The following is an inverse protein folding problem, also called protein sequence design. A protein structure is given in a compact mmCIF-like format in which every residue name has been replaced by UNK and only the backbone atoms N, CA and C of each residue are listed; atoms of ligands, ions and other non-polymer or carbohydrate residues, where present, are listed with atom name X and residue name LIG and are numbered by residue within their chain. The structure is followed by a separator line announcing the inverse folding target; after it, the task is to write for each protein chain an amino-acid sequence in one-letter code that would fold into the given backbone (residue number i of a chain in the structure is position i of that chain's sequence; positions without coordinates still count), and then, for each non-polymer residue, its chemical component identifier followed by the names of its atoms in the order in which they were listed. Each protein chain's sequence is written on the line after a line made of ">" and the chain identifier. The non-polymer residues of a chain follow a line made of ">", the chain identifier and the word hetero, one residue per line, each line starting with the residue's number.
data_IF_280281299385
#
_entry.id   IF_280281299385
#
_cell.length_a   1.000
_cell.length_b   1.000
_cell.length_c   1.000
_cell.angle_alpha   90.00
_cell.angle_beta   90.00
_cell.angle_gamma   90.00
#
_symmetry.space_group_name_H-M   'P 1'
#
loop_
_entity.id
_entity.type
_entity.pdbx_description
1 polymer ?
#
# COMPACT_ATOMS: atom_id res chain seq x y z
N UNK A 1 7.06 -24.31 8.34
CA UNK A 1 7.95 -23.53 9.01
C UNK A 1 8.53 -22.22 8.16
N UNK A 2 7.59 -20.88 8.28
CA UNK A 2 7.50 -19.52 7.81
C UNK A 2 9.45 -19.00 8.04
N UNK A 3 10.22 -18.60 7.42
CA UNK A 3 10.97 -17.72 7.64
C UNK A 3 10.72 -16.59 8.15
N UNK A 4 10.69 -16.27 9.55
CA UNK A 4 10.79 -14.68 9.85
C UNK A 4 11.55 -13.79 8.98
N UNK A 5 11.26 -13.18 8.01
CA UNK A 5 12.42 -11.99 7.32
C UNK A 5 12.85 -11.05 8.56
N UNK A 6 14.17 -10.40 8.84
CA UNK A 6 15.15 -10.18 9.38
C UNK A 6 14.41 -8.56 8.93
N UNK A 7 14.66 -7.72 9.77
CA UNK A 7 13.85 -5.73 9.23
C UNK A 7 14.38 -5.41 8.11
N UNK A 8 15.78 -5.95 7.77
CA UNK A 8 16.73 -5.16 6.68
C UNK A 8 15.96 -5.99 5.31
N UNK A 9 15.66 -7.48 5.39
CA UNK A 9 15.39 -7.83 4.27
C UNK A 9 14.10 -7.89 3.87
N UNK A 10 13.02 -7.90 4.67
CA UNK A 10 11.69 -7.20 4.16
C UNK A 10 11.55 -6.09 3.75
N UNK A 11 12.57 -5.24 4.28
CA UNK A 11 12.59 -3.99 3.82
C UNK A 11 12.47 -4.30 2.15
N UNK A 12 13.85 -4.42 2.16
CA UNK A 12 14.31 -4.97 0.66
C UNK A 12 13.14 -5.30 -0.46
N UNK A 13 12.49 -6.62 -0.11
CA UNK A 13 11.21 -7.09 -0.19
C UNK A 13 10.15 -5.99 -0.55
N UNK A 14 9.53 -5.01 0.11
CA UNK A 14 8.74 -4.27 0.33
C UNK A 14 9.31 -3.65 -0.86
N UNK A 15 10.44 -2.86 -1.01
CA UNK A 15 10.74 -1.98 -1.76
C UNK A 15 11.37 -2.49 -3.57
N UNK A 16 11.59 -4.03 -3.99
CA UNK A 16 11.44 -4.55 -4.90
C UNK A 16 9.79 -4.87 -5.17
N UNK A 17 8.40 -5.02 -4.37
CA UNK A 17 7.19 -5.62 -4.44
C UNK A 17 6.94 -4.13 -5.26
N UNK A 18 6.92 -3.12 -4.44
CA UNK A 18 6.33 -1.39 -5.12
C UNK A 18 7.30 -1.39 -6.49
N UNK A 19 8.15 -1.56 -6.51
CA UNK A 19 8.85 -1.52 -7.77
C UNK A 19 8.59 -2.18 -8.98
N UNK A 20 8.64 -3.87 -8.58
CA UNK A 20 8.70 -4.82 -9.98
C UNK A 20 7.85 -5.19 -10.10
N UNK A 21 6.85 -5.14 -9.09
CA UNK A 21 5.64 -5.98 -9.02
C UNK A 21 4.03 -4.85 -9.48
N UNK A 22 4.45 -3.88 -8.59
CA UNK A 22 3.20 -2.48 -8.51
C UNK A 22 3.46 -1.95 -9.76
N UNK A 23 4.56 -1.67 -10.46
CA UNK A 23 4.79 -0.79 -11.78
C UNK A 23 4.85 -1.59 -12.81
N UNK A 24 4.97 -3.13 -12.87
CA UNK A 24 5.02 -3.81 -14.03
C UNK A 24 3.10 -4.05 -14.82
N UNK A 25 3.73 -3.02 -16.28
CA UNK A 25 2.92 -3.38 -16.92
C UNK A 25 2.23 -5.01 -17.60
N UNK A 26 1.15 -5.05 -17.20
CA UNK A 26 0.42 -6.43 -17.43
C UNK A 26 -0.82 -6.62 -18.30
N UNK A 27 -0.39 -7.64 -19.37
CA UNK A 27 -1.08 -7.81 -20.47
C UNK A 27 -2.70 -7.99 -20.43
N UNK A 28 -2.97 -8.44 -18.51
CA UNK A 28 -4.17 -8.83 -18.38
C UNK A 28 -5.05 -7.70 -17.90
N UNK A 29 -4.90 -6.68 -18.17
CA UNK A 29 -5.48 -4.84 -17.95
C UNK A 29 -5.20 -4.18 -18.68
N UNK A 30 -4.89 -4.56 -20.38
CA UNK A 30 -4.66 -3.27 -21.23
C UNK A 30 -3.05 -3.30 -21.24
N UNK A 31 -1.74 -3.70 -20.92
CA UNK A 31 -0.51 -3.13 -20.72
C UNK A 31 -0.42 -2.34 -19.69
N UNK A 32 -1.50 -2.07 -18.65
CA UNK A 32 -1.21 -1.20 -17.41
C UNK A 32 -0.55 -2.06 -16.30
N UNK A 33 -0.30 -1.13 -15.43
CA UNK A 33 0.40 -1.91 -14.26
C UNK A 33 -0.41 -2.00 -12.75
N UNK A 34 -0.82 -2.81 -11.84
CA UNK A 34 -1.08 -2.79 -10.71
C UNK A 34 -1.71 -1.56 -10.37
N UNK A 35 -0.66 -0.48 -10.10
CA UNK A 35 -0.69 0.67 -10.06
C UNK A 35 -0.27 1.53 -10.92
N UNK A 36 -1.18 2.32 -11.50
CA UNK A 36 -0.62 3.06 -12.43
C UNK A 36 0.18 4.36 -12.08
N UNK A 37 0.44 5.06 -10.93
CA UNK A 37 0.51 6.04 -10.74
C UNK A 37 1.77 5.67 -9.57
N UNK A 38 1.91 4.74 -9.04
CA UNK A 38 2.90 4.66 -8.17
C UNK A 38 4.26 4.88 -8.83
N UNK A 39 4.50 4.39 -9.69
CA UNK A 39 6.09 4.72 -10.52
C UNK A 39 6.33 6.37 -10.83
N UNK A 40 5.76 7.54 -10.88
CA UNK A 40 5.63 8.84 -10.52
C UNK A 40 6.78 9.36 -9.31
N UNK A 41 5.53 8.74 -8.62
CA UNK A 41 6.18 8.77 -6.63
C UNK A 41 6.99 8.29 -6.03
N UNK A 42 7.81 7.23 -6.67
CA UNK A 42 8.91 6.13 -6.55
C UNK A 42 9.70 6.64 -5.76
N UNK A 43 10.24 7.93 -5.45
CA UNK A 43 11.46 8.58 -4.81
C UNK A 43 10.55 9.27 -3.71
N UNK A 44 9.00 9.35 -3.60
CA UNK A 44 8.23 10.01 -2.47
C UNK A 44 7.94 9.16 -1.72
N UNK A 45 8.00 7.65 -1.98
CA UNK A 45 7.54 6.66 -1.35
C UNK A 45 8.15 6.43 0.35
N UNK A 46 7.90 6.45 1.09
CA UNK A 46 9.26 5.93 2.46
C UNK A 46 8.73 4.54 2.81
N UNK A 47 9.93 3.57 2.87
CA UNK A 47 9.37 2.28 3.24
C UNK A 47 10.05 1.77 4.66
N UNK A 48 8.88 1.42 5.54
CA UNK A 48 9.48 1.28 7.11
C UNK A 48 9.30 -0.29 7.75
N UNK A 49 9.87 -0.84 9.02
CA UNK A 49 9.62 -2.06 9.17
C UNK A 49 9.58 -1.62 9.90
N UNK A 50 8.21 -2.59 11.13
CA UNK A 50 8.44 -2.36 12.23
C UNK A 50 7.75 -3.53 13.42
N UNK A 51 7.99 -3.28 14.54
CA UNK A 51 7.15 -4.32 15.81
C UNK A 51 6.06 -4.01 16.08
N UNK A 52 5.92 -2.35 15.93
CA UNK A 52 4.39 -1.85 16.72
C UNK A 52 4.20 -1.15 15.37
N UNK A 53 3.09 -2.12 14.52
CA UNK A 53 1.86 -1.23 13.58
C UNK A 53 1.65 0.06 14.38
N UNK A 54 1.22 0.40 15.37
CA UNK A 54 0.23 1.77 16.34
C UNK A 54 1.16 2.67 16.14
N UNK A 55 2.17 2.20 16.90
CA UNK A 55 2.95 3.46 16.75
C UNK A 55 3.75 3.82 15.75
N UNK A 56 4.31 3.03 14.39
CA UNK A 56 4.82 3.26 13.56
C UNK A 56 3.87 3.73 12.65
N UNK A 57 2.61 3.72 12.92
CA UNK A 57 1.13 4.72 12.50
C UNK A 57 1.42 5.73 12.46
N UNK A 58 1.42 6.01 13.62
CA UNK A 58 1.12 7.41 14.08
C UNK A 58 2.21 8.35 13.75
N UNK A 59 3.59 7.69 14.23
CA UNK A 59 4.90 8.63 13.84
C UNK A 59 4.81 8.89 12.16
N UNK A 60 4.39 8.17 11.12
CA UNK A 60 3.91 8.19 9.59
C UNK A 60 3.27 9.22 9.14
N UNK A 61 2.04 9.01 10.05
CA UNK A 61 0.86 10.37 9.82
C UNK A 61 1.19 11.30 10.36
N UNK A 62 1.88 11.72 11.22
CA UNK A 62 2.29 13.17 11.84
C UNK A 62 3.46 13.11 10.68
N UNK A 63 4.06 12.08 10.20
CA UNK A 63 5.38 12.71 9.18
C UNK A 63 5.19 12.94 7.67
N UNK A 64 4.09 12.25 7.58
CA UNK A 64 3.63 12.26 5.80
C UNK A 64 4.09 13.41 5.11
N UNK A 65 3.39 14.94 5.85
CA UNK A 65 2.83 15.92 5.11
C UNK A 65 4.27 16.80 5.45
N UNK A 66 4.61 16.87 6.54
CA UNK A 66 6.19 17.68 7.06
C UNK A 66 7.47 17.03 6.36
N UNK A 67 7.37 15.94 6.28
CA UNK A 67 8.55 15.37 5.57
C UNK A 67 8.40 15.77 3.67
N UNK A 68 7.07 15.65 3.33
CA UNK A 68 6.84 15.88 1.99
C UNK A 68 6.45 14.43 1.21
N UNK A 69 6.77 13.22 1.78
CA UNK A 69 6.23 11.94 1.54
C UNK A 69 4.75 11.94 0.81
N UNK A 70 4.59 10.84 -0.45
CA UNK A 70 3.60 10.64 -0.93
C UNK A 70 2.58 9.47 -0.14
N UNK A 71 3.52 8.71 0.00
CA UNK A 71 3.42 7.76 1.05
C UNK A 71 4.17 7.04 1.96
N UNK A 72 4.17 6.24 2.71
CA UNK A 72 4.67 5.51 3.95
C UNK A 72 3.86 4.38 3.62
N UNK A 73 4.77 3.06 3.39
CA UNK A 73 4.58 2.03 3.44
C UNK A 73 5.34 0.95 4.35
N UNK A 74 4.23 0.40 5.17
CA UNK A 74 4.88 -0.39 6.87
C UNK A 74 4.77 -1.62 6.69
N UNK A 75 5.90 -2.44 6.88
CA UNK A 75 5.25 -3.66 7.12
C UNK A 75 6.62 -4.16 8.55
N UNK A 76 6.02 -5.19 8.97
CA UNK A 76 5.84 -6.01 10.04
C UNK A 76 6.00 -7.47 10.14
N UNK A 77 5.89 -7.54 11.52
CA UNK A 77 4.81 -9.04 12.12
C UNK A 77 3.72 -9.57 11.16
N UNK A 78 3.36 -11.01 11.17
CA UNK A 78 2.20 -11.36 10.53
C UNK A 78 1.07 -11.21 11.65
N UNK A 79 0.07 -10.05 11.36
CA UNK A 79 -1.34 -9.46 11.39
C UNK A 79 -2.82 -10.19 10.56
N UNK A 80 -3.35 -10.86 11.87
CA UNK A 80 -4.50 -11.06 11.16
C UNK A 80 -5.13 -10.36 10.27
N UNK A 81 -6.06 -10.65 8.96
CA UNK A 81 -6.78 -9.43 8.28
C UNK A 81 -7.51 -8.78 8.65
N UNK A 82 -8.07 -9.27 9.65
CA UNK A 82 -9.06 -8.42 9.99
C UNK A 82 -8.76 -7.90 11.68
N UNK A 83 -7.67 -8.17 12.56
CA UNK A 83 -7.18 -7.15 13.44
C UNK A 83 -6.65 -5.75 12.99
N UNK A 84 -5.66 -5.98 11.74
CA UNK A 84 -5.38 -5.35 10.79
C UNK A 84 -6.38 -4.40 9.62
N UNK A 85 -6.89 -4.64 9.46
CA UNK A 85 -8.63 -3.91 9.02
C UNK A 85 -9.01 -3.19 10.46
N UNK A 86 -9.12 -3.82 11.63
CA UNK A 86 -9.27 -3.03 12.71
C UNK A 86 -8.99 -1.77 13.00
N UNK A 87 -7.01 -1.86 13.34
CA UNK A 87 -6.49 -0.94 13.55
C UNK A 87 -6.19 0.29 12.33
N UNK A 88 -6.38 -0.21 11.14
CA UNK A 88 -6.34 0.62 9.88
C UNK A 88 -7.71 1.68 10.04
N UNK A 89 -8.95 0.80 10.51
CA UNK A 89 -10.26 1.07 10.59
C UNK A 89 -10.05 2.60 11.64
N UNK A 90 -9.61 2.74 12.84
CA UNK A 90 -9.44 3.63 13.82
C UNK A 90 -8.76 4.41 13.37
N UNK A 91 -7.57 4.11 12.62
CA UNK A 91 -6.52 5.34 12.61
C UNK A 91 -7.10 6.35 11.42
N UNK A 92 -7.98 5.49 9.88
CA UNK A 92 -8.44 6.45 9.69
C UNK A 92 -9.68 7.02 9.64
N UNK A 93 -10.16 6.76 10.87
CA UNK A 93 -11.71 7.57 11.31
C UNK A 93 -10.66 9.04 12.55
N UNK A 94 -9.58 8.01 13.21
CA UNK A 94 -8.83 9.45 13.86
C UNK A 94 -8.33 10.70 13.08
N UNK A 95 -7.92 10.19 11.55
CA UNK A 95 -7.21 11.08 10.51
C UNK A 95 -7.67 11.64 9.74
N UNK A 96 -9.39 11.49 9.45
CA UNK A 96 -10.48 11.24 8.77
C UNK A 96 -10.33 12.99 8.06
N UNK A 97 -9.88 14.25 9.20
CA UNK A 97 -10.07 15.53 8.46
C UNK A 97 -8.61 15.98 8.19
N UNK A 98 -8.14 14.78 8.65
CA UNK A 98 -6.28 15.32 6.97
C UNK A 98 -6.47 14.45 5.80
N UNK A 99 -5.75 15.36 5.26
CA UNK A 99 -5.50 14.98 3.75
C UNK A 99 -4.83 13.47 3.71
N UNK A 100 -5.23 12.08 4.48
CA UNK A 100 -4.61 10.96 4.67
C UNK A 100 -5.63 9.74 4.39
N UNK A 101 -5.73 9.29 3.80
CA UNK A 101 -5.83 7.80 3.74
C UNK A 101 -5.07 7.07 3.78
N UNK A 102 -5.24 5.64 4.74
CA UNK A 102 -4.72 4.00 5.17
C UNK A 102 -5.04 3.15 4.30
N UNK A 103 -4.74 2.53 3.55
CA UNK A 103 -4.77 1.00 3.00
C UNK A 103 -4.49 -0.01 3.46
N UNK A 104 -4.71 -1.15 3.62
CA UNK A 104 -4.07 -2.19 4.57
C UNK A 104 -4.09 -3.75 2.89
N UNK A 105 -2.92 -4.29 2.71
CA UNK A 105 -2.92 -5.80 2.44
C UNK A 105 -2.57 -6.99 2.98
N UNK A 106 -3.16 -7.45 3.44
CA UNK A 106 -2.88 -9.03 4.16
C UNK A 106 -2.40 -9.88 3.22
N UNK A 107 -0.93 -10.86 3.56
CA UNK A 107 -1.01 -11.71 2.58
C UNK A 107 -1.64 -12.75 2.29
N UNK A 108 -2.88 -12.71 2.79
CA UNK A 108 -4.12 -14.15 2.78
C UNK A 108 -4.93 -13.52 2.44
N UNK A 109 -5.14 -12.03 1.38
CA UNK A 109 -6.19 -11.54 1.10
C UNK A 109 -6.98 -13.09 -0.33
N UNK A 110 -7.96 -13.05 0.30
CA UNK A 110 -8.47 -14.39 -0.84
C UNK A 110 -9.29 -13.30 -2.31
N UNK A 111 -9.65 -12.48 -2.03
CA UNK A 111 -10.08 -11.27 -3.04
C UNK A 111 -9.43 -9.87 -3.14
N UNK A 112 -8.19 -10.51 -3.99
CA UNK A 112 -7.50 -9.14 -4.60
C UNK A 112 -8.54 -7.95 -5.81
N UNK A 113 -8.60 -7.34 -6.04
CA UNK A 113 -9.55 -6.10 -6.91
C UNK A 113 -9.73 -6.81 -8.30
N UNK A 114 -8.07 -7.19 -8.65
CA UNK A 114 -7.89 -7.57 -10.08
C UNK A 114 -7.73 -8.97 -10.18
N UNK A 115 -7.86 -9.49 -11.56
CA UNK A 115 -8.64 -10.85 -11.44
C UNK A 115 -7.15 -11.66 -11.71
N UNK A 116 -5.98 -11.37 -10.32
CA UNK A 116 -4.66 -12.63 -11.17
C UNK A 116 -3.94 -11.66 -9.45
N UNK A 117 -3.17 -13.09 -9.08
CA UNK A 117 -2.31 -13.01 -7.77
C UNK A 117 -0.96 -11.55 -7.99
N UNK A 118 -1.12 -11.05 -7.08
CA UNK A 118 -0.27 -9.69 -6.42
C UNK A 118 -0.22 -9.22 -5.29
N UNK A 119 -0.42 -10.38 -4.57
CA UNK A 119 -0.59 -9.88 -2.61
C UNK A 119 1.32 -10.05 -2.33
N UNK A 120 1.34 -9.19 -1.18
CA UNK A 120 2.64 -9.65 -0.79
C UNK A 120 2.57 -10.39 0.36
N UNK A 121 3.11 -11.40 0.06
CA UNK A 121 3.52 -12.84 0.72
C UNK A 121 4.08 -13.06 2.07
N UNK A 122 5.01 -11.69 2.16
CA UNK A 122 6.21 -11.43 3.12
C UNK A 122 5.44 -11.13 4.80
N UNK A 123 4.72 -10.29 4.49
CA UNK A 123 3.98 -9.63 5.87
C UNK A 123 2.44 -8.45 5.55
N UNK A 124 1.75 -8.41 6.10
CA UNK A 124 0.25 -7.91 5.97
C UNK A 124 1.86 -6.01 5.83
N UNK A 125 0.91 -5.25 4.53
CA UNK A 125 1.34 -3.90 4.55
C UNK A 125 0.01 -3.04 4.76
N UNK A 126 0.70 -2.10 5.17
CA UNK A 126 -0.23 -0.88 6.02
C UNK A 126 0.64 0.69 5.14
N UNK A 127 0.08 0.59 3.87
CA UNK A 127 -0.32 1.99 3.18
C UNK A 127 -0.46 3.22 3.55
N UNK A 128 -0.05 4.20 4.06
CA UNK A 128 -0.27 5.45 4.97
C UNK A 128 0.15 6.43 3.64
N UNK A 129 -0.92 7.08 2.71
CA UNK A 129 -0.92 7.80 1.85
C UNK A 129 -1.59 9.33 1.63
N UNK A 130 -1.49 10.08 0.78
CA UNK A 130 -1.94 10.98 0.66
C UNK A 130 -3.39 11.38 -0.01
N UNK A 131 -4.17 11.42 0.74
CA UNK A 131 -5.82 11.24 0.05
C UNK A 131 -6.26 11.78 -1.22
N UNK A 132 -5.37 13.19 -1.20
CA UNK A 132 -6.10 13.87 -2.59
C UNK A 132 -5.40 13.20 -3.87
N UNK A 133 -3.50 12.81 -3.58
CA UNK A 133 -2.87 12.48 -5.10
C UNK A 133 -3.54 11.20 -5.17
N UNK A 134 -4.45 10.08 -3.87
CA UNK A 134 -5.18 8.84 -4.29
C UNK A 134 -6.62 9.19 -5.04
N UNK A 135 -7.07 10.47 -5.04
CA UNK A 135 -8.23 10.79 -5.24
C UNK A 135 -7.99 11.07 -6.72
N UNK A 136 -7.13 11.87 -7.14
CA UNK A 136 -6.70 12.82 -8.35
C UNK A 136 -6.42 11.48 -9.26
N UNK A 137 -5.57 10.05 -8.64
CA UNK A 137 -5.26 9.11 -9.70
C UNK A 137 -6.54 8.41 -9.88
N UNK A 138 -7.14 8.22 -9.17
CA UNK A 138 -8.73 7.44 -9.36
C UNK A 138 -9.57 8.15 -9.92
N UNK A 139 -9.70 9.44 -10.28
CA UNK A 139 -10.70 10.21 -10.80
C UNK A 139 -9.69 9.93 -12.85
N UNK A 140 -8.77 9.81 -12.44
CA UNK A 140 -7.74 10.21 -14.18
C UNK A 140 -7.75 8.76 -14.94
N UNK A 141 -7.93 7.75 -13.97
CA UNK A 141 -8.16 6.04 -14.33
C UNK A 141 -9.94 5.82 -14.85
N UNK A 142 -10.55 6.43 -14.08
CA UNK A 142 -12.10 6.28 -14.59
C UNK A 142 -12.35 7.05 -15.65
N UNK A 143 -12.07 8.26 -15.94
CA UNK A 143 -12.18 9.06 -16.94
C UNK A 143 -11.32 9.16 -18.27
N UNK A 144 -10.34 8.24 -18.17
CA UNK A 144 -9.18 8.43 -19.28
C UNK A 144 -8.84 7.04 -19.73
N UNK A 145 -9.21 5.64 -18.70
CA UNK A 145 -8.68 4.77 -18.90
C UNK A 145 -9.70 3.28 -18.84
N UNK A 146 -9.27 2.78 -19.35
CA UNK A 146 -10.05 0.97 -18.91
C UNK A 146 -9.75 0.30 -18.34
N UNK A 147 -9.11 0.67 -16.73
CA UNK A 147 -8.33 0.58 -15.74
C UNK A 147 -9.56 -0.61 -15.05
N UNK A 148 -10.60 0.25 -14.78
CA UNK A 148 -11.74 -0.06 -13.53
C UNK A 148 -12.49 -0.99 -14.27
N UNK A 149 -12.57 -0.99 -15.60
CA UNK A 149 -13.63 -2.35 -16.51
C UNK A 149 -12.53 -3.81 -16.00
N UNK A 150 -11.61 -3.90 -15.47
CA UNK A 150 -10.75 -5.16 -14.81
C UNK A 150 -11.33 -5.37 -14.13
N UNK A 151 -11.73 -4.30 -12.78
CA UNK A 151 -12.09 -4.76 -11.15
C UNK A 151 -12.84 -5.87 -11.22
N UNK A 152 -13.06 -6.69 -10.19
CA UNK A 152 -14.26 -7.82 -10.07
C UNK A 152 -15.01 -7.07 -8.58
#
# INVERSE_FOLDING_TARGET
>A
MEKMLCGIHLKKEIEHYIRNVLTKPRKQIGDMPICPFVKKYLDKIHVVTTENYEGTMTTACEMLHPLGFEAVVIGGPMVDYDDMRKIVTKFNKKYKKRDIEILHMGPDTEEPPLPFDYNFEHSPLVVIQRKSTLHKARKILESRTKYYDYYK
#
